data_IF_545217787100
#
_entry.id   IF_545217787100
#
_cell.length_a   1.000
_cell.length_b   1.000
_cell.length_c   1.000
_cell.angle_alpha   90.00
_cell.angle_beta   90.00
_cell.angle_gamma   90.00
#
_symmetry.space_group_name_H-M   'P 1'
#
loop_
_entity.id
_entity.type
_entity.pdbx_description
1 polymer ?
#
# COMPACT_ATOMS: atom_id res chain seq x y z
N UNK A 1 21.09 23.21 50.05
CA UNK A 1 20.46 22.74 48.32
C UNK A 1 21.10 20.98 48.61
N UNK A 2 20.17 19.85 48.98
CA UNK A 2 20.60 18.74 49.51
C UNK A 2 21.01 17.72 48.17
N UNK A 3 22.31 17.37 48.40
CA UNK A 3 23.12 17.13 47.12
C UNK A 3 22.11 15.88 46.51
N UNK A 4 21.30 15.31 47.17
CA UNK A 4 20.32 14.09 46.75
C UNK A 4 19.43 14.60 45.97
N UNK A 5 18.63 15.92 46.09
CA UNK A 5 17.83 16.23 45.31
C UNK A 5 18.64 16.87 43.46
N UNK A 6 19.92 17.05 43.61
CA UNK A 6 20.61 17.66 42.36
C UNK A 6 20.63 16.02 41.95
N UNK A 7 21.02 15.20 42.63
CA UNK A 7 21.23 14.15 41.75
C UNK A 7 20.07 13.21 41.34
N UNK A 8 18.82 13.33 41.49
CA UNK A 8 17.64 12.89 41.62
C UNK A 8 17.06 14.18 40.32
N UNK A 9 17.48 15.22 40.10
CA UNK A 9 17.29 15.97 39.06
C UNK A 9 17.73 15.73 37.49
N UNK A 10 18.82 15.49 37.88
CA UNK A 10 19.85 15.23 37.16
C UNK A 10 19.53 13.43 36.49
N UNK A 11 19.21 12.82 37.04
CA UNK A 11 18.64 11.44 37.04
C UNK A 11 17.65 11.47 35.92
N UNK A 12 16.69 12.46 36.05
CA UNK A 12 15.73 12.56 36.02
C UNK A 12 15.61 13.12 34.32
N UNK A 13 16.35 13.98 34.13
CA UNK A 13 16.75 14.73 32.90
C UNK A 13 17.24 13.57 32.02
N UNK A 14 18.28 13.06 32.39
CA UNK A 14 18.64 12.28 31.92
C UNK A 14 17.86 11.00 31.21
N UNK A 15 16.85 10.29 32.24
CA UNK A 15 15.74 9.58 31.71
C UNK A 15 15.20 10.04 30.38
N UNK A 16 14.59 11.16 30.53
CA UNK A 16 13.94 11.82 29.89
C UNK A 16 14.17 12.62 28.34
N UNK A 17 16.10 12.57 28.59
CA UNK A 17 16.07 12.69 27.28
C UNK A 17 17.02 11.27 26.66
N UNK A 18 16.33 10.53 26.98
CA UNK A 18 16.79 9.14 26.01
C UNK A 18 15.29 8.74 26.19
N UNK A 19 14.17 9.69 25.84
CA UNK A 19 13.26 9.09 24.88
C UNK A 19 13.58 9.63 23.52
N UNK A 20 14.49 9.12 22.52
CA UNK A 20 14.54 9.62 21.69
C UNK A 20 13.29 9.50 20.88
N UNK A 21 12.32 10.24 20.74
CA UNK A 21 10.86 10.33 19.68
C UNK A 21 11.03 9.21 18.92
N UNK A 22 10.69 8.42 18.65
CA UNK A 22 10.62 7.54 17.75
C UNK A 22 9.03 7.96 16.88
N UNK A 23 9.04 9.18 16.62
CA UNK A 23 7.86 9.68 16.04
C UNK A 23 8.23 9.48 14.01
N UNK A 24 6.99 9.21 13.59
CA UNK A 24 7.18 8.76 12.68
C UNK A 24 6.42 9.86 11.42
N UNK A 25 7.17 10.68 10.38
CA UNK A 25 6.15 11.33 9.53
C UNK A 25 5.29 10.62 8.27
N UNK A 26 4.31 10.79 8.63
CA UNK A 26 3.31 10.66 7.46
C UNK A 26 3.20 11.55 6.31
N UNK A 27 4.16 10.79 5.09
CA UNK A 27 3.99 12.01 3.96
C UNK A 27 3.13 11.32 2.78
N UNK A 28 2.27 12.48 2.88
CA UNK A 28 1.06 11.96 1.44
C UNK A 28 1.68 12.11 0.03
N UNK A 29 1.47 11.24 -0.46
CA UNK A 29 2.74 10.62 -1.77
C UNK A 29 1.11 11.38 -2.40
N UNK A 30 0.30 10.72 -2.64
CA UNK A 30 -1.14 10.81 -3.36
C UNK A 30 -2.20 11.31 -2.28
N UNK A 31 -2.96 12.41 -3.01
CA UNK A 31 -4.46 12.54 -2.02
C UNK A 31 -5.81 13.28 -3.37
N UNK A 32 -5.56 12.57 -3.91
CA UNK A 32 -6.91 12.71 -5.31
C UNK A 32 -8.51 12.30 -5.01
N UNK A 33 -8.15 10.79 -4.04
CA UNK A 33 -8.77 10.42 -3.07
C UNK A 33 -8.89 11.53 -1.73
N UNK A 34 -10.17 11.72 -1.60
CA UNK A 34 -10.46 12.12 -0.40
C UNK A 34 -10.06 11.14 0.77
N UNK A 35 -8.68 11.14 1.45
CA UNK A 35 -8.67 9.92 2.21
C UNK A 35 -7.79 11.13 3.70
N UNK A 36 -7.77 10.13 4.80
CA UNK A 36 -7.11 10.71 6.04
C UNK A 36 -6.50 9.81 6.89
N UNK A 37 -5.39 9.84 7.20
CA UNK A 37 -4.62 9.15 7.66
C UNK A 37 -4.53 9.46 9.51
N UNK A 38 -4.83 8.60 10.49
CA UNK A 38 -4.80 9.03 11.95
C UNK A 38 -3.88 7.61 12.90
N UNK A 39 -2.96 8.50 13.91
CA UNK A 39 -2.63 7.71 14.91
C UNK A 39 -3.47 7.32 15.73
N UNK A 40 -3.78 5.89 16.17
CA UNK A 40 -4.56 5.68 17.26
C UNK A 40 -4.00 4.75 18.09
N UNK A 41 -4.58 4.62 19.28
CA UNK A 41 -3.97 3.77 20.44
C UNK A 41 -4.48 2.66 20.09
N UNK A 42 -3.97 2.41 20.89
CA UNK A 42 -3.61 0.13 20.86
C UNK A 42 -5.04 -0.27 20.93
N UNK A 43 -6.12 0.44 22.29
CA UNK A 43 -7.44 0.09 22.68
C UNK A 43 -8.53 0.14 21.17
N UNK A 44 -8.16 1.48 20.26
CA UNK A 44 -9.18 1.22 19.29
C UNK A 44 -8.76 0.58 17.90
N UNK A 45 -7.48 0.65 18.03
CA UNK A 45 -6.59 -0.85 17.00
C UNK A 45 -7.70 -2.16 17.42
N UNK A 46 -7.51 -2.54 18.54
CA UNK A 46 -8.03 -3.86 19.79
C UNK A 46 -9.54 -4.16 19.28
N UNK A 47 -10.55 -2.72 19.47
CA UNK A 47 -11.69 -2.71 18.84
C UNK A 47 -11.85 -3.00 17.54
N UNK A 48 -11.16 -2.65 16.30
CA UNK A 48 -11.85 -2.36 15.34
C UNK A 48 -11.49 -4.28 15.09
N UNK A 49 -10.35 -4.92 15.47
CA UNK A 49 -9.88 -6.61 15.53
C UNK A 49 -11.45 -7.11 15.59
N UNK A 50 -12.44 -6.74 16.54
CA UNK A 50 -13.85 -7.30 16.93
C UNK A 50 -15.12 -7.37 16.13
N UNK A 51 -14.43 -6.38 14.92
CA UNK A 51 -15.97 -6.08 14.20
C UNK A 51 -15.21 -5.97 12.58
N UNK A 52 -13.77 -6.03 12.63
CA UNK A 52 -13.29 -6.30 10.81
C UNK A 52 -14.24 -7.29 10.15
N UNK A 53 -14.17 -7.25 9.12
CA UNK A 53 -14.82 -7.73 8.07
C UNK A 53 -13.58 -8.70 6.79
N UNK A 54 -13.37 -9.77 6.50
CA UNK A 54 -12.91 -10.26 6.13
C UNK A 54 -12.33 -9.99 4.64
N UNK A 55 -11.11 -10.20 4.46
CA UNK A 55 -10.61 -9.59 2.78
C UNK A 55 -11.27 -10.68 1.85
N UNK A 56 -11.78 -10.54 0.87
CA UNK A 56 -12.17 -10.76 -0.48
C UNK A 56 -10.86 -11.53 -0.91
N UNK A 57 -11.15 -12.99 -1.37
CA UNK A 57 -9.86 -13.89 -1.71
C UNK A 57 -9.76 -13.72 -3.31
N UNK A 58 -8.46 -13.82 -4.09
CA UNK A 58 -8.27 -13.87 -5.45
C UNK A 58 -8.85 -15.23 -6.02
N UNK A 59 -9.49 -15.01 -7.34
CA UNK A 59 -9.96 -16.02 -7.63
C UNK A 59 -8.77 -16.67 -8.70
N UNK A 60 -7.73 -17.12 -8.70
CA UNK A 60 -6.76 -17.77 -9.61
C UNK A 60 -7.53 -17.39 -10.86
N UNK A 61 -6.74 -17.49 -11.95
CA UNK A 61 -6.85 -16.94 -13.57
C UNK A 61 -5.93 -16.83 -14.54
N UNK A 62 -6.34 -17.81 -15.47
CA UNK A 62 -4.71 -17.89 -16.68
C UNK A 62 -4.97 -16.61 -16.99
N UNK A 63 -3.88 -16.11 -17.54
CA UNK A 63 -3.92 -15.22 -18.72
C UNK A 63 -4.68 -16.06 -19.72
N UNK A 64 -4.40 -16.61 -20.32
CA UNK A 64 -5.23 -17.76 -21.44
C UNK A 64 -6.76 -16.97 -21.20
N UNK A 65 -7.18 -17.61 -19.51
CA UNK A 65 -8.52 -17.20 -19.94
C UNK A 65 -9.22 -15.40 -19.73
N UNK A 66 -8.21 -14.72 -19.25
CA UNK A 66 -8.37 -13.53 -19.38
C UNK A 66 -8.53 -13.01 -20.71
N UNK A 67 -7.66 -13.32 -21.32
CA UNK A 67 -7.52 -12.44 -22.97
C UNK A 67 -8.45 -13.24 -23.89
N UNK A 68 -9.25 -14.66 -23.25
CA UNK A 68 -10.02 -14.67 -24.32
C UNK A 68 -11.57 -14.27 -24.15
N UNK A 69 -11.58 -14.29 -22.50
CA UNK A 69 -12.74 -13.41 -22.01
C UNK A 69 -12.82 -11.82 -22.19
N UNK A 70 -11.87 -11.35 -22.57
CA UNK A 70 -11.83 -9.62 -22.56
C UNK A 70 -11.10 -9.89 -23.23
N UNK A 71 -10.86 -9.80 -24.85
CA UNK A 71 -10.32 -9.04 -25.85
C UNK A 71 -9.39 -8.57 -26.34
N UNK A 72 -10.80 -6.83 -25.82
CA UNK A 72 -10.70 -5.52 -25.94
C UNK A 72 -10.17 -4.87 -25.36
N UNK A 73 -9.86 -5.69 -23.77
CA UNK A 73 -8.78 -4.90 -22.86
C UNK A 73 -7.61 -5.38 -22.94
N UNK A 74 -7.62 -7.35 -23.08
CA UNK A 74 -6.10 -7.62 -23.06
C UNK A 74 -5.62 -7.87 -24.81
N UNK A 75 -4.98 -6.49 -25.08
CA UNK A 75 -4.06 -6.73 -26.18
C UNK A 75 -2.86 -6.41 -26.26
N UNK A 76 -2.44 -7.65 -26.46
CA UNK A 76 -1.23 -8.24 -26.56
C UNK A 76 -0.55 -7.31 -27.66
N UNK A 77 0.70 -6.37 -27.77
CA UNK A 77 1.32 -5.67 -28.33
C UNK A 77 2.62 -5.69 -28.18
N UNK A 78 4.39 -6.49 -29.20
CA UNK A 78 5.19 -6.36 -28.82
C UNK A 78 5.50 -7.00 -27.58
N UNK A 79 4.80 -7.78 -27.11
CA UNK A 79 5.14 -8.44 -25.82
C UNK A 79 4.65 -7.37 -24.99
N UNK A 80 4.01 -6.70 -24.63
CA UNK A 80 3.45 -5.58 -24.08
C UNK A 80 1.52 -5.77 -23.94
N UNK A 81 0.92 -5.72 -22.87
CA UNK A 81 -0.70 -5.31 -22.70
C UNK A 81 -0.38 -3.63 -21.96
N UNK A 82 -1.21 -3.03 -23.16
CA UNK A 82 -1.00 -1.41 -22.54
C UNK A 82 -2.40 -1.42 -21.98
N UNK A 83 -2.61 -0.48 -20.45
CA UNK A 83 -3.82 -0.05 -20.07
C UNK A 83 -4.18 1.20 -20.09
N UNK A 84 -5.54 1.73 -20.16
CA UNK A 84 -5.30 3.08 -19.94
C UNK A 84 -5.29 3.30 -18.04
N UNK A 85 -4.44 4.53 -18.39
CA UNK A 85 -4.08 4.84 -16.84
C UNK A 85 -5.48 6.12 -16.21
N UNK A 86 -5.47 6.44 -14.82
CA UNK A 86 -6.01 7.47 -14.68
C UNK A 86 -4.53 8.38 -14.35
N UNK A 87 -4.84 9.15 -15.57
CA UNK A 87 -3.38 10.33 -15.20
C UNK A 87 -2.83 10.63 -13.73
N UNK A 88 -3.74 10.73 -12.87
CA UNK A 88 -3.58 11.47 -11.31
C UNK A 88 -3.24 9.91 -10.32
N UNK A 89 -2.89 8.96 -10.88
CA UNK A 89 -1.98 8.03 -9.80
C UNK A 89 -0.74 8.54 -9.26
N UNK A 90 -0.66 9.26 -8.13
CA UNK A 90 0.09 9.72 -7.35
C UNK A 90 1.11 8.89 -6.46
N UNK A 91 1.37 8.18 -7.11
CA UNK A 91 3.14 7.49 -6.79
C UNK A 91 3.73 8.06 -7.66
N UNK A 92 3.41 9.33 -8.21
CA UNK A 92 4.76 9.80 -9.17
C UNK A 92 4.37 9.21 -10.98
N UNK A 93 3.25 8.31 -11.00
CA UNK A 93 2.97 7.78 -12.38
C UNK A 93 2.24 9.23 -13.43
N UNK A 94 2.91 9.98 -13.68
CA UNK A 94 2.31 11.16 -14.96
C UNK A 94 1.88 10.05 -16.19
N UNK A 95 2.07 8.77 -16.62
CA UNK A 95 1.63 8.17 -17.61
C UNK A 95 0.38 7.87 -17.66
N UNK A 96 -0.05 8.38 -18.77
CA UNK A 96 -1.37 7.96 -19.18
C UNK A 96 -1.56 6.30 -19.64
N UNK A 97 -0.65 6.13 -19.74
CA UNK A 97 -1.11 4.51 -19.64
C UNK A 97 0.11 3.98 -19.04
N UNK A 98 -0.52 2.50 -18.44
CA UNK A 98 0.51 1.47 -17.78
C UNK A 98 0.75 0.33 -18.37
N UNK A 99 1.76 -0.15 -18.47
CA UNK A 99 2.51 -1.52 -19.59
C UNK A 99 2.68 -2.52 -18.08
N UNK A 100 2.60 -4.06 -19.09
CA UNK A 100 2.73 -5.23 -18.86
C UNK A 100 3.68 -5.78 -19.40
N UNK A 101 5.19 -5.55 -19.63
CA UNK A 101 5.63 -6.31 -20.53
C UNK A 101 6.47 -7.66 -20.27
N UNK A 102 6.87 -8.49 -21.33
CA UNK A 102 7.57 -9.54 -21.27
C UNK A 102 8.58 -9.09 -22.00
N UNK A 103 9.83 -8.71 -21.04
CA UNK A 103 11.50 -8.33 -21.80
C UNK A 103 12.13 -9.32 -21.49
N UNK A 104 12.77 -9.88 -22.22
CA UNK A 104 13.93 -11.11 -22.45
C UNK A 104 15.18 -10.40 -22.22
N UNK A 105 16.12 -9.84 -21.19
CA UNK A 105 17.35 -9.65 -21.03
C UNK A 105 18.06 -8.71 -22.11
N UNK A 106 17.65 -7.20 -21.28
CA UNK A 106 19.03 -6.16 -21.41
C UNK A 106 18.78 -5.15 -19.89
N UNK A 107 20.61 -5.57 -19.60
CA UNK A 107 20.87 -5.64 -17.94
C UNK A 107 20.08 -3.79 -17.00
N UNK A 108 19.14 -3.21 -17.94
CA UNK A 108 18.63 -1.92 -17.16
C UNK A 108 17.18 -1.84 -17.62
N UNK A 109 16.04 -2.46 -18.51
CA UNK A 109 15.00 -2.67 -19.48
C UNK A 109 14.24 -4.25 -18.68
N UNK A 110 14.81 -4.62 -17.32
CA UNK A 110 13.78 -5.87 -17.55
C UNK A 110 12.73 -5.48 -17.40
N UNK A 111 12.13 -6.14 -17.59
CA UNK A 111 9.91 -6.14 -17.09
C UNK A 111 9.17 -7.65 -16.71
N UNK A 112 8.86 -8.31 -16.59
CA UNK A 112 8.33 -9.26 -16.57
C UNK A 112 6.81 -9.07 -15.73
N UNK A 113 5.67 -10.30 -16.18
CA UNK A 113 4.33 -9.87 -15.45
C UNK A 113 4.38 -11.54 -15.25
N UNK A 114 3.05 -11.50 -14.50
CA UNK A 114 1.96 -12.78 -13.75
C UNK A 114 0.61 -12.22 -13.63
N UNK A 115 -0.36 -13.14 -14.69
CA UNK A 115 -1.27 -12.89 -14.32
C UNK A 115 -2.10 -13.50 -12.82
N UNK A 116 -2.47 -13.01 -11.51
CA UNK A 116 -2.32 -13.76 -10.45
C UNK A 116 -4.05 -14.31 -10.45
N UNK A 117 -4.81 -13.13 -11.20
CA UNK A 117 -5.99 -13.80 -10.83
C UNK A 117 -7.09 -12.83 -11.04
N UNK A 118 -8.37 -12.66 -10.29
CA UNK A 118 -9.46 -11.93 -10.48
C UNK A 118 -9.82 -11.56 -8.73
N UNK A 119 -10.22 -10.31 -8.81
CA UNK A 119 -11.20 -9.86 -7.37
C UNK A 119 -11.96 -8.95 -8.32
N UNK A 120 -12.80 -8.34 -7.29
CA UNK A 120 -14.03 -7.20 -7.42
C UNK A 120 -13.87 -7.13 -8.97
N UNK A 121 -13.80 -7.80 -9.96
CA UNK A 121 -14.50 -6.98 -11.39
C UNK A 121 -13.20 -6.68 -11.80
N UNK A 122 -12.13 -7.13 -11.17
CA UNK A 122 -10.53 -6.25 -11.47
C UNK A 122 -9.63 -8.23 -12.25
N UNK A 123 -9.09 -7.74 -13.03
CA UNK A 123 -7.80 -8.44 -13.16
C UNK A 123 -6.59 -7.98 -12.62
N UNK A 124 -5.57 -8.74 -11.81
CA UNK A 124 -5.00 -8.31 -10.67
C UNK A 124 -3.40 -9.09 -11.67
N UNK A 125 -2.48 -8.19 -11.95
CA UNK A 125 -1.19 -8.46 -12.67
C UNK A 125 0.22 -8.07 -11.53
N UNK A 126 0.50 -8.82 -11.74
CA UNK A 126 1.92 -8.75 -11.00
C UNK A 126 3.04 -8.49 -12.36
N UNK A 127 3.87 -7.62 -11.51
CA UNK A 127 4.74 -6.47 -12.32
C UNK A 127 6.21 -6.88 -11.49
N UNK A 128 7.23 -7.53 -12.71
CA UNK A 128 8.65 -7.23 -11.90
C UNK A 128 9.19 -6.67 -12.41
N UNK A 129 10.26 -5.63 -12.21
CA UNK A 129 10.80 -4.79 -12.75
C UNK A 129 12.45 -4.48 -13.16
N UNK A 130 13.50 -4.18 -13.01
CA UNK A 130 14.47 -4.00 -12.71
C UNK A 130 15.12 -3.86 -11.37
N UNK A 131 14.55 -2.68 -10.76
CA UNK A 131 14.79 -2.13 -9.64
C UNK A 131 13.15 -1.79 -9.18
N UNK A 132 12.43 -2.87 -8.94
CA UNK A 132 10.85 -2.45 -8.65
C UNK A 132 9.98 -3.43 -9.18
N UNK A 133 9.28 -3.73 -7.78
CA UNK A 133 7.75 -4.54 -8.13
C UNK A 133 6.26 -3.43 -8.24
N UNK A 134 5.48 -4.28 -8.42
CA UNK A 134 4.09 -3.60 -8.39
C UNK A 134 2.85 -4.47 -8.73
N UNK A 135 1.78 -4.06 -8.46
CA UNK A 135 0.41 -4.80 -9.13
C UNK A 135 -0.27 -3.82 -10.01
N UNK A 136 -0.36 -4.44 -10.82
CA UNK A 136 -1.73 -3.82 -11.86
C UNK A 136 -3.13 -4.30 -11.17
N UNK A 137 -4.21 -3.48 -11.18
CA UNK A 137 -5.74 -3.49 -10.98
C UNK A 137 -6.48 -3.23 -12.24
N UNK A 138 -6.49 -4.03 -13.02
CA UNK A 138 -7.16 -3.94 -14.77
C UNK A 138 -8.84 -4.09 -14.52
N UNK A 139 -9.53 -3.43 -14.57
CA UNK A 139 -10.85 -3.00 -14.49
C UNK A 139 -11.25 -4.01 -16.36
N UNK A 140 -12.20 -5.36 -15.60
CA UNK A 140 -12.77 -5.81 -16.63
C UNK A 140 -13.73 -5.26 -17.64
N UNK A 141 -14.07 -4.56 -17.39
CA UNK A 141 -15.67 -3.88 -17.60
C UNK A 141 -15.17 -2.27 -19.06
N UNK A 142 -13.80 -1.48 -18.21
CA UNK A 142 -13.41 -0.78 -19.03
C UNK A 142 -12.11 -0.82 -19.27
N UNK A 143 -11.27 -1.28 -19.46
CA UNK A 143 -9.67 -1.37 -19.01
C UNK A 143 -9.09 -0.24 -18.22
N UNK A 144 -9.78 0.32 -17.69
CA UNK A 144 -8.97 1.63 -16.48
C UNK A 144 -8.09 0.72 -15.52
N UNK A 145 -7.10 1.32 -15.36
CA UNK A 145 -6.22 0.84 -14.27
C UNK A 145 -5.53 1.55 -13.45
N UNK A 146 -4.81 1.04 -12.51
CA UNK A 146 -4.11 1.59 -11.13
C UNK A 146 -2.96 0.78 -11.02
N UNK A 147 -2.31 1.44 -10.43
CA UNK A 147 -0.38 0.87 -9.94
C UNK A 147 -0.82 0.95 -8.56
N UNK A 148 -0.32 -0.29 -8.16
CA UNK A 148 -0.07 -0.27 -6.38
C UNK A 148 1.72 -0.69 -6.18
N UNK A 149 2.46 -0.73 -4.65
CA UNK A 149 3.22 -1.29 -4.77
C UNK A 149 2.84 -2.76 -4.23
N UNK A 150 1.93 -2.17 -2.94
CA UNK A 150 1.39 -3.96 -2.44
C UNK A 150 0.51 -4.68 -3.15
N UNK A 151 0.25 -5.79 -2.89
CA UNK A 151 -0.66 -6.37 -3.58
C UNK A 151 -2.23 -6.13 -2.74
N UNK A 152 -3.10 -5.94 -3.49
CA UNK A 152 -4.58 -5.19 -3.05
C UNK A 152 -4.99 -6.13 -2.36
N UNK A 153 -5.77 -5.51 -1.45
CA UNK A 153 -7.01 -6.47 -0.16
C UNK A 153 -8.25 -5.35 -0.49
N UNK A 154 -9.33 -6.65 -0.20
CA UNK A 154 -10.71 -5.52 -0.04
C UNK A 154 -11.61 -6.24 0.68
N UNK A 155 -12.77 -5.73 1.47
CA UNK A 155 -13.64 -6.46 1.74
C UNK A 155 -15.10 -6.22 1.72
N UNK A 156 -15.17 -5.06 0.75
CA UNK A 156 -16.45 -4.38 0.35
C UNK A 156 -16.61 -4.57 -1.26
N UNK A 157 -15.67 -4.97 -0.97
CA UNK A 157 -15.30 -4.87 -3.26
C UNK A 157 -15.46 -3.50 -3.96
N UNK A 158 -15.25 -2.17 -3.09
CA UNK A 158 -15.43 -1.12 -3.72
C UNK A 158 -14.09 -0.06 -3.62
N UNK A 159 -13.37 -0.33 -2.43
CA UNK A 159 -11.93 0.16 -2.33
C UNK A 159 -10.86 -0.95 -2.11
N UNK A 160 -10.05 -0.80 -2.20
CA UNK A 160 -9.23 -1.67 -1.74
C UNK A 160 -7.67 -1.07 -1.39
N UNK A 161 -6.97 -1.75 -0.12
CA UNK A 161 -5.64 -0.91 0.74
C UNK A 161 -4.72 -2.24 -0.02
N UNK A 162 -3.11 -1.47 -0.34
CA UNK A 162 -1.97 -2.08 -0.55
C UNK A 162 -1.24 -1.42 0.13
N UNK A 163 -0.58 -2.06 0.45
CA UNK A 163 0.90 -1.80 1.54
C UNK A 163 1.98 -2.32 1.35
N UNK A 164 3.03 -1.94 0.70
CA UNK A 164 4.60 -2.48 0.61
C UNK A 164 5.74 -1.72 1.40
N UNK A 165 6.86 -2.47 1.66
CA UNK A 165 7.57 -1.61 1.94
C UNK A 165 8.69 -1.95 0.71
N UNK A 166 9.83 -0.83 0.85
CA UNK A 166 10.79 -0.99 -0.77
C UNK A 166 11.89 0.29 0.68
N UNK A 167 12.59 -0.37 0.73
CA UNK A 167 13.88 0.31 1.08
C UNK A 167 13.61 0.98 2.55
N UNK A 168 12.97 0.24 3.21
CA UNK A 168 12.83 0.73 4.12
C UNK A 168 11.34 2.51 4.22
N UNK A 169 11.13 2.38 3.68
CA UNK A 169 9.94 3.20 3.42
C UNK A 169 8.48 2.06 2.78
N UNK A 170 7.76 2.40 3.77
CA UNK A 170 6.17 1.87 3.88
C UNK A 170 5.31 2.81 2.72
N UNK A 171 4.65 2.03 1.78
CA UNK A 171 3.90 2.85 0.96
C UNK A 171 2.52 1.91 1.37
N UNK A 172 1.51 2.69 1.61
CA UNK A 172 -0.20 2.45 1.91
C UNK A 172 -0.65 3.39 0.37
N UNK A 173 -1.44 2.88 -0.12
CA UNK A 173 -2.87 2.84 -0.82
C UNK A 173 -4.18 2.34 -0.24
N UNK A 174 -5.34 3.59 -0.35
CA UNK A 174 -6.53 3.10 -0.90
C UNK A 174 -6.74 3.95 -2.13
N UNK A 175 -7.32 2.74 -2.65
CA UNK A 175 -7.68 2.41 -4.07
C UNK A 175 -9.35 2.76 -4.15
N UNK A 176 -10.25 3.68 -5.05
CA UNK A 176 -11.11 3.36 -5.53
C UNK A 176 -10.92 2.69 -6.43
N UNK A 177 -11.92 1.16 -6.75
CA UNK A 177 -12.14 0.33 -7.65
C UNK A 177 -12.77 0.59 -8.97
N UNK A 178 -13.62 1.81 -8.73
CA UNK A 178 -14.30 1.83 -9.63
C UNK A 178 -13.85 3.35 -10.90
N UNK A 179 -13.36 4.26 -9.93
CA UNK A 179 -12.32 5.23 -10.41
C UNK A 179 -11.53 5.52 -10.80
N UNK A 180 -10.60 4.70 -9.88
CA UNK A 180 -8.80 3.92 -9.94
C UNK A 180 -8.42 5.48 -9.17
N UNK A 181 -9.27 6.15 -8.75
CA UNK A 181 -8.41 6.91 -8.21
C UNK A 181 -8.04 6.63 -6.78
N UNK A 182 -6.88 7.47 -6.12
CA UNK A 182 -6.00 7.05 -4.89
C UNK A 182 -5.67 7.56 -4.03
N UNK A 183 -5.93 7.38 -3.03
CA UNK A 183 -5.32 7.96 -1.69
C UNK A 183 -4.20 7.29 -1.12
N UNK A 184 -2.78 7.75 -1.29
CA UNK A 184 -1.31 7.49 -0.97
C UNK A 184 -0.64 7.67 -0.11
N UNK A 185 0.37 7.18 0.76
CA UNK A 185 0.88 7.73 1.91
C UNK A 185 2.07 7.13 2.03
N UNK A 186 2.87 7.91 2.70
CA UNK A 186 4.43 6.72 2.76
C UNK A 186 4.66 6.90 4.39
N UNK A 187 5.91 5.97 4.77
CA UNK A 187 5.65 6.05 5.89
C UNK A 187 7.60 5.40 5.84
N UNK A 188 8.47 6.00 6.74
CA UNK A 188 9.51 5.60 6.52
C UNK A 188 10.13 5.23 7.81
N UNK A 189 10.95 3.90 7.84
CA UNK A 189 11.23 3.66 9.10
C UNK A 189 10.62 2.18 9.64
N UNK A 190 9.21 2.21 9.33
CA UNK A 190 8.11 0.99 9.66
C UNK A 190 7.79 0.26 8.48
N UNK A 191 7.23 -0.94 9.03
CA UNK A 191 6.52 -1.85 8.27
C UNK A 191 4.95 -2.03 8.63
N UNK A 192 4.07 -2.40 7.52
CA UNK A 192 2.98 -3.03 8.81
C UNK A 192 2.89 -4.81 8.58
N UNK A 193 3.07 -5.54 9.69
CA UNK A 193 2.87 -6.33 10.33
C UNK A 193 1.64 -7.11 9.98
N UNK A 194 0.91 -6.21 9.99
CA UNK A 194 -1.20 -6.78 10.48
C UNK A 194 -1.52 -5.83 9.92
N UNK A 195 -3.01 -6.02 9.40
CA UNK A 195 -3.65 -5.16 8.35
C UNK A 195 -5.20 -5.84 8.79
N UNK A 196 -6.80 -4.61 9.22
CA UNK A 196 -7.80 -5.26 9.27
C UNK A 196 -8.29 -4.28 8.35
N UNK A 197 -9.90 -4.17 8.48
CA UNK A 197 -10.43 -3.28 7.24
C UNK A 197 -11.94 -3.42 8.23
N UNK A 198 -12.33 -2.33 8.22
CA UNK A 198 -14.10 -2.30 8.59
C UNK A 198 -14.68 -0.96 8.03
N UNK A 199 -15.90 -1.27 7.73
CA UNK A 199 -16.43 -0.79 6.68
C UNK A 199 -15.30 0.33 5.37
N UNK A 200 -15.16 1.43 5.22
CA UNK A 200 -14.18 2.25 4.55
C UNK A 200 -12.97 2.63 5.37
N UNK A 201 -12.85 2.07 6.72
CA UNK A 201 -11.41 2.57 6.95
C UNK A 201 -10.41 1.05 7.73
N UNK A 202 -9.54 1.41 7.29
CA UNK A 202 -8.02 -0.10 7.18
C UNK A 202 -7.29 0.48 8.34
N UNK A 203 -7.16 -0.45 9.27
CA UNK A 203 -6.46 -0.59 10.73
C UNK A 203 -5.27 -1.36 10.58
N UNK A 204 -3.89 -0.98 10.66
CA UNK A 204 -2.59 -1.48 10.39
C UNK A 204 -2.17 -1.05 11.60
N UNK A 205 -1.21 -2.11 11.92
CA UNK A 205 -0.02 -2.27 12.88
C UNK A 205 1.03 -2.25 12.57
N UNK A 206 1.61 -1.33 12.58
CA UNK A 206 3.04 -0.84 12.26
C UNK A 206 3.88 -1.18 13.48
N UNK A 207 5.48 -2.25 12.61
CA UNK A 207 6.21 -2.14 13.29
C UNK A 207 7.55 -1.56 12.96
N UNK A 208 8.33 -0.76 13.90
CA UNK A 208 9.63 0.14 13.65
C UNK A 208 10.23 -0.89 12.87
N UNK A 209 11.09 -0.89 11.29
CA UNK A 209 12.30 -1.11 10.96
C UNK A 209 13.64 -0.23 10.72
N UNK A 210 14.53 -0.72 10.82
CA UNK A 210 15.89 0.21 10.62
C UNK A 210 15.98 1.46 11.52
N UNK A 211 15.48 1.73 12.31
CA UNK A 211 15.38 2.75 13.52
C UNK A 211 16.24 1.62 14.71
N UNK A 212 17.47 2.07 14.47
CA UNK A 212 18.80 1.72 15.91
C UNK A 212 18.35 2.39 17.34
N UNK A 213 17.44 2.90 17.47
CA UNK A 213 16.63 3.59 18.83
C UNK A 213 15.77 2.92 19.02
N UNK A 214 14.73 2.82 18.33
CA UNK A 214 13.08 2.11 18.20
C UNK A 214 13.35 1.11 17.83
N UNK A 215 13.89 -0.39 17.93
CA UNK A 215 13.44 -1.90 17.64
C UNK A 215 12.65 -2.15 18.19
N UNK A 216 11.39 -2.85 17.46
CA UNK A 216 10.44 -3.17 17.46
C UNK A 216 9.63 -2.55 18.50
N UNK A 217 9.43 -1.31 18.48
CA UNK A 217 8.21 -0.41 18.59
C UNK A 217 7.05 -0.72 17.79
N UNK A 218 5.90 -0.41 18.48
CA UNK A 218 4.47 -0.89 17.79
C UNK A 218 3.57 0.08 17.62
N UNK A 219 3.13 1.07 16.56
CA UNK A 219 2.46 2.13 16.52
C UNK A 219 1.30 1.19 15.61
N UNK A 220 -0.11 2.43 15.66
CA UNK A 220 -0.99 1.54 15.08
C UNK A 220 -2.00 3.20 14.11
N UNK A 221 -2.22 2.49 13.06
CA UNK A 221 -2.78 3.81 12.18
C UNK A 221 -3.79 3.49 11.57
N UNK A 222 -4.83 4.29 11.76
CA UNK A 222 -6.23 3.75 10.79
C UNK A 222 -5.84 4.99 9.41
N UNK A 223 -6.46 4.73 8.56
CA UNK A 223 -6.13 5.30 7.09
C UNK A 223 -8.03 4.75 6.51
N UNK A 224 -8.69 6.03 6.30
CA UNK A 224 -10.21 6.08 5.81
C UNK A 224 -10.05 6.56 4.23
N UNK A 225 -11.11 6.41 3.21
CA UNK A 225 -11.58 7.05 2.48
C UNK A 225 -12.77 7.92 3.11
N UNK A 226 -12.89 9.27 2.83
CA UNK A 226 -13.82 10.00 3.14
C UNK A 226 -14.88 10.23 2.27
N UNK A 227 -16.41 9.72 2.48
CA UNK A 227 -17.40 9.90 1.73
C UNK A 227 -17.40 11.44 1.53
#
# INVERSE_FOLDING_TARGET
>A
MNRKLILIFLLTIVQISWAQDCDFEIRNLSNILNGKSELIDKAEYDKAVRISEEFIDFKPKSEIELTKKYPEIFKLKDSCYTFLANPNIGIGIKTPELKACKYLLKEKGYSNYEFKGTYCGNALIEITEFEGWGFLSVDLKNGLTCRTMGKPLTSNGETAISHSNYYGEEEIALTDLKTKEQYVIGIEGWRTIESKVSKNSYYLKLESEFQTGCEKEIKYLKVEIKN
#
